data_IF_945171591230
#
_entry.id   IF_945171591230
#
_cell.length_a   1.000
_cell.length_b   1.000
_cell.length_c   1.000
_cell.angle_alpha   90.00
_cell.angle_beta   90.00
_cell.angle_gamma   90.00
#
_symmetry.space_group_name_H-M   'P 1'
#
loop_
_entity.id
_entity.type
_entity.pdbx_description
1 polymer ?
#
# COMPACT_ATOMS: atom_id res chain seq x y z
N UNK A 1 -10.07 20.85 -0.74
CA UNK A 1 -10.64 21.25 0.23
C UNK A 1 -10.88 19.97 0.81
N UNK A 2 -11.78 19.00 0.47
CA UNK A 2 -12.00 17.76 1.32
C UNK A 2 -11.26 16.65 1.72
N UNK A 3 -10.26 17.00 0.97
CA UNK A 3 -8.67 15.73 1.30
C UNK A 3 -8.56 16.14 2.94
N UNK A 4 -8.49 17.61 3.52
CA UNK A 4 -8.06 18.00 4.93
C UNK A 4 -8.98 17.90 5.56
N UNK A 5 -10.26 17.40 5.34
CA UNK A 5 -11.53 17.40 5.98
C UNK A 5 -11.53 15.63 6.68
N UNK A 6 -11.17 15.14 5.52
CA UNK A 6 -11.09 13.46 5.62
C UNK A 6 -9.74 12.88 6.90
N UNK A 7 -8.54 13.79 6.57
CA UNK A 7 -7.35 13.33 7.00
C UNK A 7 -7.56 13.92 8.56
N UNK A 8 -8.14 15.00 8.78
CA UNK A 8 -7.98 15.35 10.07
C UNK A 8 -8.59 14.91 10.90
N UNK A 9 -9.74 14.38 11.12
CA UNK A 9 -10.72 12.62 11.69
C UNK A 9 -9.34 12.07 12.02
N UNK A 10 -9.05 11.16 10.71
CA UNK A 10 -7.62 10.21 11.05
C UNK A 10 -7.06 10.39 12.10
N UNK A 11 -6.15 11.52 11.45
CA UNK A 11 -5.12 11.85 12.75
C UNK A 11 -5.55 11.93 13.82
N UNK A 12 -6.86 12.61 14.16
CA UNK A 12 -7.61 12.74 15.74
C UNK A 12 -7.34 11.22 16.56
N UNK A 13 -8.04 10.35 15.76
CA UNK A 13 -8.09 8.84 16.06
C UNK A 13 -6.68 8.35 16.24
N UNK A 14 -5.85 8.79 15.32
CA UNK A 14 -4.36 8.03 15.21
C UNK A 14 -3.61 8.59 17.22
N UNK A 15 -3.91 9.91 16.91
CA UNK A 15 -3.62 10.29 18.46
C UNK A 15 -4.18 9.81 19.55
N UNK A 16 -5.76 9.70 19.22
CA UNK A 16 -6.48 8.98 20.68
C UNK A 16 -5.93 7.69 20.99
N UNK A 17 -5.76 6.77 19.84
CA UNK A 17 -5.15 5.39 20.41
C UNK A 17 -3.58 5.25 20.27
N UNK A 18 -2.64 6.71 19.81
CA UNK A 18 -1.45 6.65 20.78
C UNK A 18 -1.59 6.97 22.00
N UNK A 19 -2.43 8.43 22.78
CA UNK A 19 -2.32 8.01 24.10
C UNK A 19 -2.95 6.60 24.90
N UNK A 20 -4.25 6.22 24.33
CA UNK A 20 -4.79 4.88 24.76
C UNK A 20 -3.41 3.95 25.07
N UNK A 21 -2.42 3.62 24.28
CA UNK A 21 -1.04 3.14 24.37
C UNK A 21 -0.38 3.34 25.33
N UNK A 22 -0.28 4.50 25.57
CA UNK A 22 0.50 5.04 26.87
C UNK A 22 -0.29 4.91 27.92
N UNK A 23 -1.54 4.93 27.97
CA UNK A 23 -2.25 4.96 29.36
C UNK A 23 -2.36 3.04 29.63
N UNK A 24 -1.85 2.35 28.54
CA UNK A 24 -1.72 0.69 29.26
C UNK A 24 -0.44 0.41 30.06
N UNK A 25 0.48 1.46 29.84
CA UNK A 25 1.79 0.84 30.85
C UNK A 25 1.26 0.82 32.23
N UNK A 26 0.38 1.66 32.67
CA UNK A 26 0.03 1.56 33.96
C UNK A 26 -1.28 0.64 34.53
N UNK A 27 -0.99 -0.98 33.47
CA UNK A 27 -1.78 -1.87 33.88
C UNK A 27 -1.35 -3.05 34.12
N UNK A 28 -1.76 -4.61 34.85
CA UNK A 28 -1.27 -5.37 35.14
C UNK A 28 -1.37 -5.83 33.85
N UNK A 29 0.27 -6.93 33.78
CA UNK A 29 0.50 -7.58 32.67
C UNK A 29 -0.09 -8.33 31.56
N UNK A 30 -1.31 -9.04 32.16
CA UNK A 30 -2.30 -9.90 31.29
C UNK A 30 -3.14 -8.92 30.64
N UNK A 31 -3.89 -7.62 31.38
CA UNK A 31 -4.46 -6.67 30.86
C UNK A 31 -4.02 -5.81 29.83
N UNK A 32 -2.36 -5.61 30.03
CA UNK A 32 -2.24 -5.09 29.18
C UNK A 32 -2.06 -5.73 27.68
N UNK A 33 -1.61 -6.59 28.04
CA UNK A 33 -1.41 -7.91 26.36
C UNK A 33 -2.85 -7.81 25.62
N UNK A 34 -3.51 -7.54 26.51
CA UNK A 34 -4.93 -8.21 25.82
C UNK A 34 -5.41 -6.89 25.32
N UNK A 35 -5.23 -5.29 26.00
CA UNK A 35 -4.90 -4.09 24.91
C UNK A 35 -4.44 -3.73 24.52
N UNK A 36 -3.11 -3.80 24.43
CA UNK A 36 -1.79 -3.82 23.13
C UNK A 36 -2.72 -4.44 22.18
N UNK A 37 -3.16 -5.80 22.29
CA UNK A 37 -3.57 -6.23 21.09
C UNK A 37 -5.01 -5.52 20.17
N UNK A 38 -5.60 -5.15 21.12
CA UNK A 38 -6.49 -4.07 20.74
C UNK A 38 -6.57 -3.29 20.11
N UNK A 39 -5.44 -1.92 20.69
CA UNK A 39 -4.75 -1.04 19.82
C UNK A 39 -4.17 -1.26 18.80
N UNK A 40 -3.27 -2.17 18.28
CA UNK A 40 -2.30 -2.98 16.78
C UNK A 40 -3.36 -2.77 16.17
N UNK A 41 -4.79 -3.65 16.69
CA UNK A 41 -5.65 -4.13 15.27
C UNK A 41 -6.47 -3.30 14.99
N UNK A 42 -6.75 -2.03 15.87
CA UNK A 42 -7.36 -0.32 15.41
C UNK A 42 -6.56 0.30 14.82
N UNK A 43 -5.59 0.82 14.92
CA UNK A 43 -4.33 1.24 14.17
C UNK A 43 -3.92 0.43 12.65
N UNK A 44 -4.65 -0.92 12.65
CA UNK A 44 -4.15 -1.46 11.21
C UNK A 44 -5.68 -1.18 10.62
N UNK A 45 -6.36 -1.24 11.12
CA UNK A 45 -7.98 -0.54 10.12
C UNK A 45 -7.82 0.73 10.02
N UNK A 46 -7.38 2.02 11.05
CA UNK A 46 -7.01 3.03 10.32
C UNK A 46 -6.16 3.43 9.37
N UNK A 47 -5.18 2.62 9.22
CA UNK A 47 -4.31 2.10 7.93
C UNK A 47 -5.01 2.02 6.49
N UNK A 48 -5.73 1.30 6.56
CA UNK A 48 -6.84 0.97 5.81
C UNK A 48 -7.73 1.92 4.96
N UNK A 49 -8.17 2.07 6.08
CA UNK A 49 -8.81 3.69 5.91
C UNK A 49 -8.15 4.82 5.40
N UNK A 50 -7.24 5.17 5.78
CA UNK A 50 -6.69 5.86 5.37
C UNK A 50 -5.89 5.67 3.64
N UNK A 51 -5.47 4.22 3.35
CA UNK A 51 -5.28 4.12 1.73
C UNK A 51 -6.83 4.02 0.86
N UNK A 52 -7.77 3.47 1.67
CA UNK A 52 -9.03 3.52 0.89
C UNK A 52 -9.48 5.02 0.43
N UNK A 53 -8.85 6.13 1.25
CA UNK A 53 -9.15 7.62 1.44
C UNK A 53 -8.20 8.28 -0.16
N UNK A 54 -6.86 7.91 -0.41
CA UNK A 54 -6.03 8.30 -1.05
C UNK A 54 -6.35 7.39 -2.21
N UNK A 55 -6.63 6.32 -2.51
CA UNK A 55 -6.99 5.31 -3.61
C UNK A 55 -8.36 6.16 -4.49
N UNK A 56 -9.83 6.72 -3.08
CA UNK A 56 -10.54 7.25 -3.88
C UNK A 56 -10.08 8.55 -4.22
N UNK A 57 -9.01 9.64 -3.51
CA UNK A 57 -8.85 11.12 -3.79
C UNK A 57 -7.64 11.04 -5.43
N UNK A 58 -7.06 9.48 -5.49
CA UNK A 58 -6.05 9.60 -6.69
C UNK A 58 -6.92 9.40 -8.19
N UNK A 59 -8.33 8.45 -7.61
CA UNK A 59 -8.64 8.36 -8.63
C UNK A 59 -9.83 9.39 -9.60
N UNK A 60 -9.71 10.44 -8.36
CA UNK A 60 -10.36 11.50 -9.32
C UNK A 60 -9.95 12.29 -9.87
N UNK A 61 -8.18 12.30 -9.35
CA UNK A 61 -7.17 12.97 -9.93
C UNK A 61 -7.00 12.15 -11.21
N UNK A 62 -6.99 11.36 -11.27
CA UNK A 62 -5.95 10.50 -12.44
C UNK A 62 -6.45 11.04 -13.93
N UNK A 63 -7.40 11.43 -14.55
CA UNK A 63 -8.13 11.73 -15.11
C UNK A 63 -7.19 13.37 -15.27
N UNK A 64 -6.78 14.60 -14.62
CA UNK A 64 -6.44 15.23 -14.63
C UNK A 64 -4.98 15.44 -14.35
N UNK A 65 -4.43 14.08 -14.66
CA UNK A 65 -2.74 14.12 -14.15
C UNK A 65 -1.84 14.54 -14.34
N UNK A 66 -1.76 14.82 -15.82
CA UNK A 66 -1.11 15.18 -16.58
C UNK A 66 -0.71 17.02 -16.38
N UNK A 67 -1.14 17.46 -15.79
CA UNK A 67 -1.00 18.94 -15.32
C UNK A 67 -0.45 19.11 -14.39
N UNK A 68 -0.22 18.27 -13.56
CA UNK A 68 0.06 18.39 -12.00
C UNK A 68 1.30 17.27 -11.71
N UNK A 69 1.95 16.80 -13.02
CA UNK A 69 2.85 15.64 -13.08
C UNK A 69 4.34 16.94 -13.16
N UNK A 70 5.30 16.71 -11.99
CA UNK A 70 6.80 16.98 -11.90
C UNK A 70 7.47 15.97 -11.47
N UNK A 71 8.53 16.00 -12.94
CA UNK A 71 9.78 15.02 -13.33
C UNK A 71 10.92 15.60 -12.80
N UNK A 72 11.28 14.92 -11.51
CA UNK A 72 12.89 14.87 -11.09
C UNK A 72 13.45 13.52 -11.20
N UNK A 73 14.97 13.71 -11.42
CA UNK A 73 15.73 12.85 -11.36
C UNK A 73 15.22 12.16 -9.43
N UNK A 74 15.48 10.67 -9.29
CA UNK A 74 14.92 10.34 -8.41
C UNK A 74 16.00 8.68 -8.40
N UNK A 75 16.21 8.95 -6.94
CA UNK A 75 16.51 7.05 -6.46
C UNK A 75 15.55 6.58 -6.37
N UNK A 76 15.91 5.44 -6.88
CA UNK A 76 14.50 4.44 -6.87
C UNK A 76 14.90 3.52 -5.46
N UNK A 77 15.74 3.26 -5.04
CA UNK A 77 16.18 2.62 -3.78
C UNK A 77 15.33 3.20 -2.51
N UNK A 78 15.37 4.90 -2.55
CA UNK A 78 14.60 5.16 -1.91
C UNK A 78 13.21 5.71 -1.90
N UNK A 79 12.87 5.25 -3.14
CA UNK A 79 11.52 5.49 -3.10
C UNK A 79 10.83 4.18 -2.45
N UNK A 80 11.23 2.77 -2.98
CA UNK A 80 11.04 1.74 -2.57
C UNK A 80 11.67 1.47 -0.80
N UNK A 81 12.49 2.12 -0.54
CA UNK A 81 12.60 1.72 1.01
C UNK A 81 11.39 2.66 2.11
N UNK A 82 10.70 3.65 1.66
CA UNK A 82 9.83 4.38 1.95
C UNK A 82 8.77 3.88 1.55
N UNK A 83 8.20 2.96 0.68
CA UNK A 83 7.16 2.10 1.00
C UNK A 83 7.39 1.00 1.97
N UNK A 84 8.35 0.43 1.88
CA UNK A 84 8.47 -1.31 2.59
C UNK A 84 8.41 -0.73 4.22
N UNK A 85 8.64 0.26 4.53
CA UNK A 85 8.83 1.35 6.09
C UNK A 85 7.49 1.36 6.28
N UNK A 86 6.29 1.83 5.43
CA UNK A 86 4.94 2.30 5.57
C UNK A 86 4.52 1.59 5.92
N UNK A 87 4.93 -0.24 5.07
CA UNK A 87 4.01 -1.49 5.05
C UNK A 87 5.10 -1.93 6.13
N UNK A 88 5.92 -1.68 7.28
CA UNK A 88 7.03 -2.75 8.23
C UNK A 88 5.94 -3.43 8.85
N UNK A 89 4.83 -2.67 9.63
CA UNK A 89 3.96 -3.25 10.70
C UNK A 89 3.36 -4.46 9.96
N UNK A 90 2.77 -4.38 8.80
CA UNK A 90 1.88 -5.30 8.29
C UNK A 90 2.70 -6.84 7.88
N UNK A 91 3.93 -6.69 7.66
CA UNK A 91 5.23 -7.28 7.22
C UNK A 91 5.05 -8.15 8.17
N UNK A 92 5.73 -7.70 9.35
CA UNK A 92 5.78 -8.42 10.64
C UNK A 92 4.90 -8.89 11.33
N UNK A 93 3.67 -8.61 10.91
CA UNK A 93 1.75 -9.02 11.69
C UNK A 93 1.58 -9.95 11.01
N UNK A 94 2.07 -10.28 9.77
CA UNK A 94 1.49 -11.42 9.01
C UNK A 94 2.67 -12.32 8.56
N UNK A 95 3.86 -12.02 9.11
CA UNK A 95 5.00 -13.02 9.41
C UNK A 95 5.63 -12.94 7.99
N UNK A 96 5.48 -12.39 6.61
CA UNK A 96 5.50 -12.27 5.69
C UNK A 96 7.36 -11.71 5.41
N UNK A 97 7.94 -12.54 4.96
CA UNK A 97 9.52 -11.96 4.56
C UNK A 97 9.36 -11.00 3.46
N UNK A 98 9.96 -9.66 3.75
CA UNK A 98 10.44 -8.86 2.82
C UNK A 98 12.54 -9.11 2.01
N UNK A 99 12.48 -8.97 1.05
CA UNK A 99 13.75 -9.33 0.30
C UNK A 99 13.98 -8.57 -0.92
N UNK A 100 14.51 -7.21 -0.25
CA UNK A 100 14.63 -5.99 -1.65
C UNK A 100 16.17 -6.60 -1.36
N UNK A 101 16.77 -6.06 -2.86
CA UNK A 101 17.73 -6.13 -3.71
C UNK A 101 17.61 -5.05 -4.05
N UNK A 102 18.73 -3.78 -3.56
CA UNK A 102 19.00 -3.11 -3.85
C UNK A 102 19.80 -2.77 -5.27
N UNK A 103 18.89 -1.48 -5.99
CA UNK A 103 18.86 -1.26 -7.55
C UNK A 103 19.99 -0.25 -8.02
N UNK A 104 20.88 0.48 -7.26
CA UNK A 104 21.56 1.72 -7.52
C UNK A 104 21.03 2.04 -8.76
N UNK A 105 19.49 2.38 -9.22
CA UNK A 105 19.06 2.90 -10.17
C UNK A 105 18.33 4.10 -10.00
N UNK A 106 18.68 5.21 -10.79
CA UNK A 106 17.97 6.57 -11.05
C UNK A 106 17.18 6.57 -12.13
N UNK A 107 15.77 7.04 -11.67
CA UNK A 107 15.23 7.35 -13.10
C UNK A 107 14.47 8.77 -12.90
N UNK A 108 13.96 9.25 -13.92
CA UNK A 108 13.27 10.22 -14.62
C UNK A 108 11.58 10.25 -14.04
N UNK A 109 11.38 11.00 -12.94
CA UNK A 109 9.62 10.48 -12.75
C UNK A 109 8.91 11.59 -11.74
N UNK A 110 7.92 11.39 -11.38
CA UNK A 110 6.87 12.19 -10.40
C UNK A 110 6.90 11.19 -8.95
N UNK A 111 7.95 11.48 -8.22
CA UNK A 111 7.80 10.74 -6.90
C UNK A 111 6.56 10.73 -6.63
N UNK A 112 5.74 11.43 -5.89
CA UNK A 112 4.15 11.16 -5.68
C UNK A 112 3.31 9.87 -5.93
N UNK A 113 3.64 9.70 -7.63
CA UNK A 113 2.41 9.10 -8.10
C UNK A 113 3.10 7.75 -8.39
N UNK A 114 4.55 7.88 -8.63
CA UNK A 114 5.35 6.55 -8.58
C UNK A 114 5.48 5.95 -6.90
N UNK A 115 5.46 6.70 -6.00
CA UNK A 115 5.52 5.92 -4.37
C UNK A 115 4.06 5.05 -4.51
N UNK A 116 2.57 6.14 -5.33
CA UNK A 116 1.25 5.33 -5.32
C UNK A 116 1.38 4.10 -5.74
N UNK A 117 2.14 3.98 -7.08
CA UNK A 117 2.32 2.86 -7.68
C UNK A 117 2.70 2.15 -6.86
N UNK A 118 3.83 1.79 -6.16
CA UNK A 118 4.98 1.11 -5.18
C UNK A 118 4.02 0.33 -3.98
N UNK A 119 2.98 1.79 -3.70
CA UNK A 119 1.88 1.49 -2.36
C UNK A 119 1.20 0.18 -2.67
N UNK A 120 0.53 0.25 -4.47
CA UNK A 120 -0.63 -0.01 -4.34
C UNK A 120 -0.32 -1.57 -4.35
N UNK A 121 0.70 -1.94 -5.58
CA UNK A 121 1.31 -2.88 -5.90
C UNK A 121 1.57 -4.10 -4.91
N UNK A 122 2.72 -3.20 -4.02
CA UNK A 122 2.93 -3.67 -2.37
C UNK A 122 1.57 -4.10 -1.97
N UNK A 123 0.99 -3.53 -1.54
CA UNK A 123 -0.51 -3.33 -0.92
C UNK A 123 -1.00 -4.89 -0.94
N UNK A 124 -1.02 -5.13 -2.65
CA UNK A 124 -1.73 -6.54 -3.21
C UNK A 124 -1.13 -7.24 -3.08
N UNK A 125 0.69 -7.44 -2.50
CA UNK A 125 0.98 -8.49 -2.63
C UNK A 125 1.40 -8.92 -1.29
N UNK A 126 0.81 -7.97 0.16
CA UNK A 126 0.66 -8.53 1.18
C UNK A 126 -0.75 -8.90 1.54
N UNK A 127 -1.59 -8.36 0.47
CA UNK A 127 -2.87 -9.35 0.41
C UNK A 127 -3.54 -10.38 0.11
N UNK A 128 -2.68 -11.05 -0.60
CA UNK A 128 -2.67 -12.47 -1.50
C UNK A 128 -1.72 -13.18 -1.22
N UNK A 129 -0.85 -12.59 -0.38
CA UNK A 129 0.41 -13.84 0.55
C UNK A 129 -0.04 -13.98 1.82
N UNK A 130 -0.50 -15.25 2.01
CA UNK A 130 -0.31 -15.46 3.24
C UNK A 130 0.29 -15.46 4.17
N UNK A 131 1.48 -16.56 3.44
CA UNK A 131 2.74 -17.03 4.31
C UNK A 131 3.16 -16.88 3.36
N UNK A 132 5.01 -16.30 2.86
CA UNK A 132 6.08 -16.73 2.05
C UNK A 132 7.05 -15.33 2.47
N UNK A 133 7.12 -15.15 1.05
CA UNK A 133 8.22 -14.21 1.00
C UNK A 133 7.27 -12.54 -0.28
N UNK A 134 7.56 -11.44 0.27
CA UNK A 134 7.56 -10.67 -1.26
C UNK A 134 9.07 -10.10 -1.24
N UNK A 135 9.42 -10.58 -2.74
CA UNK A 135 11.51 -9.93 -3.32
C UNK A 135 10.92 -8.73 -3.93
N UNK A 136 11.33 -7.50 -3.73
CA UNK A 136 11.96 -6.45 -4.84
C UNK A 136 13.61 -6.12 -5.18
N UNK A 137 13.71 -6.28 -6.81
CA UNK A 137 15.11 -6.49 -7.43
C UNK A 137 14.68 -5.88 -9.00
N UNK A 138 15.75 -5.60 -9.52
CA UNK A 138 15.72 -5.09 -11.10
C UNK A 138 15.96 -6.66 -11.33
N UNK A 139 15.23 -6.82 -12.83
CA UNK A 139 15.40 -7.81 -13.49
C UNK A 139 16.07 -6.68 -15.30
N UNK A 140 16.95 -7.19 -15.78
CA UNK A 140 17.22 -5.87 -16.73
C UNK A 140 17.09 -4.77 -16.33
N UNK A 141 15.96 -4.07 -17.03
CA UNK A 141 15.34 -2.51 -16.84
C UNK A 141 14.34 -2.61 -16.18
N UNK A 142 14.02 -3.39 -15.89
CA UNK A 142 12.52 -3.44 -15.03
C UNK A 142 12.27 -3.38 -13.62
N UNK A 143 11.47 -2.97 -12.32
CA UNK A 143 11.85 -3.27 -11.47
C UNK A 143 10.94 -4.05 -11.32
N UNK A 144 11.46 -4.96 -10.46
CA UNK A 144 10.54 -6.32 -10.16
C UNK A 144 9.81 -6.69 -8.76
N UNK A 145 8.63 -6.46 -8.67
CA UNK A 145 7.76 -6.85 -7.42
C UNK A 145 6.89 -8.25 -6.91
N UNK A 146 7.70 -9.50 -6.08
CA UNK A 146 7.14 -10.71 -7.15
C UNK A 146 6.64 -11.35 -5.52
N UNK A 147 6.03 -12.08 -5.26
CA UNK A 147 5.10 -12.59 -4.35
C UNK A 147 4.98 -13.98 -4.48
N UNK A 148 5.13 -14.65 -3.04
CA UNK A 148 4.50 -16.22 -2.94
C UNK A 148 3.20 -16.34 -2.56
N UNK A 149 2.65 -15.57 -2.99
CA UNK A 149 0.75 -15.39 -2.93
C UNK A 149 -0.06 -16.75 -3.92
N UNK A 150 -1.03 -16.31 -3.96
CA UNK A 150 -2.38 -17.16 -4.96
C UNK A 150 -2.13 -17.22 -6.29
N UNK A 151 -1.66 -16.23 -6.45
CA UNK A 151 -0.83 -15.88 -8.20
C UNK A 151 -2.23 -14.97 -8.58
N UNK A 152 -2.36 -15.04 -10.13
CA UNK A 152 -3.73 -14.68 -10.52
C UNK A 152 -4.05 -15.78 -11.61
N UNK A 153 -5.32 -16.30 -11.86
CA UNK A 153 -5.70 -16.99 -13.04
C UNK A 153 -5.65 -16.56 -13.81
N UNK A 154 -5.08 -17.59 -15.49
CA UNK A 154 -4.74 -17.16 -16.78
C UNK A 154 -6.00 -16.15 -17.10
N UNK A 155 -7.16 -16.95 -17.20
CA UNK A 155 -8.08 -16.27 -17.49
C UNK A 155 -8.13 -14.67 -17.01
N UNK A 156 -8.12 -14.15 -16.07
CA UNK A 156 -7.99 -13.32 -15.31
C UNK A 156 -7.40 -12.06 -15.77
N UNK A 157 -5.90 -12.59 -16.09
CA UNK A 157 -4.54 -11.70 -16.59
C UNK A 157 -4.99 -10.47 -17.47
N UNK A 158 -5.59 -11.03 -18.63
CA UNK A 158 -5.88 -9.49 -19.53
C UNK A 158 -6.90 -8.27 -18.91
N UNK A 159 -7.53 -9.02 -17.97
CA UNK A 159 -8.79 -7.76 -16.99
C UNK A 159 -8.23 -7.24 -15.79
N UNK A 160 -6.88 -7.79 -15.38
CA UNK A 160 -6.36 -7.31 -14.04
C UNK A 160 -6.20 -5.84 -14.54
N UNK A 161 -6.41 -5.03 -15.30
CA UNK A 161 -6.00 -3.53 -15.11
C UNK A 161 -7.38 -3.21 -15.73
N UNK A 162 -8.81 -3.46 -15.73
CA UNK A 162 -9.79 -3.33 -16.57
C UNK A 162 -10.50 -2.50 -14.71
N UNK A 163 -11.01 -1.20 -15.40
CA UNK A 163 -11.65 -0.38 -13.99
C UNK A 163 -12.94 -1.35 -13.44
N UNK A 164 -12.96 -1.55 -12.43
CA UNK A 164 -13.47 -2.23 -11.38
C UNK A 164 -13.66 -3.69 -11.24
N UNK A 165 -12.70 -4.34 -12.29
CA UNK A 165 -12.63 -5.90 -11.90
C UNK A 165 -11.87 -6.27 -10.92
N UNK A 166 -12.30 -7.30 -10.48
CA UNK A 166 -12.13 -8.11 -9.23
C UNK A 166 -12.13 -9.48 -9.27
N UNK A 167 -11.00 -10.48 -9.41
CA UNK A 167 -11.01 -11.51 -10.26
C UNK A 167 -11.83 -12.82 -9.46
N UNK A 168 -11.84 -13.98 -8.87
CA UNK A 168 -13.15 -14.50 -8.08
C UNK A 168 -12.52 -14.67 -6.93
N UNK A 169 -10.91 -14.20 -6.59
CA UNK A 169 -10.84 -14.14 -5.18
C UNK A 169 -11.24 -12.90 -4.56
N UNK A 170 -10.80 -11.74 -5.61
CA UNK A 170 -11.56 -10.61 -4.62
C UNK A 170 -12.80 -10.62 -4.60
N UNK A 171 -14.13 -11.05 -4.96
CA UNK A 171 -15.28 -11.19 -5.18
C UNK A 171 -15.66 -12.32 -3.75
N UNK A 172 -14.97 -12.96 -3.17
CA UNK A 172 -14.95 -14.07 -1.83
C UNK A 172 -14.98 -13.45 -0.71
N UNK A 173 -13.90 -12.53 -1.07
CA UNK A 173 -12.94 -11.60 0.25
C UNK A 173 -14.26 -10.19 0.42
N UNK A 174 -14.98 -9.77 -0.37
CA UNK A 174 -15.97 -8.48 -0.42
C UNK A 174 -14.45 -6.98 -0.45
N UNK A 175 -13.18 -7.29 0.16
CA UNK A 175 -11.94 -6.32 0.21
C UNK A 175 -11.71 -6.19 -0.93
N UNK A 176 -11.84 -6.41 -2.13
CA UNK A 176 -11.28 -5.12 -3.23
C UNK A 176 -12.28 -4.54 -4.24
N UNK A 177 -11.63 -3.05 -4.50
CA UNK A 177 -12.45 -2.09 -4.72
C UNK A 177 -11.90 -2.52 -6.76
N UNK A 178 -10.83 -2.96 -7.18
CA UNK A 178 -10.85 -3.47 -8.79
C UNK A 178 -10.50 -2.32 -9.03
N UNK A 179 -10.11 -1.22 -8.18
CA UNK A 179 -9.81 -0.08 -8.70
C UNK A 179 -7.71 0.84 -8.62
N UNK A 180 -7.70 -0.44 -8.11
CA UNK A 180 -5.71 -0.24 -7.50
C UNK A 180 -4.90 -0.35 -8.86
N UNK A 181 -5.33 -1.62 -9.36
CA UNK A 181 -4.21 -2.03 -10.56
C UNK A 181 -4.68 -0.91 -12.04
N UNK A 182 -5.76 -0.51 -11.56
CA UNK A 182 -6.70 0.19 -12.77
C UNK A 182 -5.82 1.60 -12.71
N UNK A 183 -5.60 2.27 -11.20
CA UNK A 183 -4.81 3.35 -11.60
C UNK A 183 -3.51 3.33 -11.67
N UNK A 184 -2.57 1.98 -11.13
CA UNK A 184 -1.47 1.88 -11.81
C UNK A 184 -1.00 1.86 -12.97
N UNK A 185 -1.92 1.28 -13.71
CA UNK A 185 -2.32 1.54 -14.98
C UNK A 185 -1.74 2.53 -15.72
N UNK A 186 -2.62 3.49 -15.42
CA UNK A 186 -3.13 4.57 -16.09
C UNK A 186 -2.04 6.19 -15.45
N UNK A 187 -1.52 5.59 -14.28
CA UNK A 187 -0.20 6.19 -14.04
C UNK A 187 0.69 5.88 -14.39
N UNK A 188 1.13 4.58 -14.83
CA UNK A 188 2.45 4.64 -15.11
C UNK A 188 2.06 4.63 -16.79
N UNK A 189 1.72 5.04 -17.68
CA UNK A 189 1.00 5.38 -18.96
C UNK A 189 1.24 6.50 -19.21
N UNK A 190 0.61 7.32 -18.06
CA UNK A 190 1.44 8.58 -18.00
C UNK A 190 2.97 9.21 -17.68
N UNK A 191 3.46 8.04 -16.64
CA UNK A 191 4.86 8.79 -16.19
C UNK A 191 5.79 7.92 -17.19
N UNK A 192 5.96 7.45 -18.64
CA UNK A 192 6.31 7.29 -19.95
C UNK A 192 6.76 8.19 -20.17
#
# INVERSE_FOLDING_TARGET
MWVHQIKTPIAALDILLQNTERMLYQLDEKEMMQKAISVSDMKMELFKIEQYVEMALNYLRVEDISSDLVFKKQELDDMVCQVIRKYAKIFISKKIKMDFKPTKACIVTDEKWFIFVLEQLISNALKYTKKGQISIYMKEKSLVIEDTGIGIPAEDLPRIFEKGFTGYNGRENKKSTGIGLYLCKNIMDKLQ
#
